data_IF_015311377090
#
_entry.id   IF_015311377090
#
_cell.length_a   1.000
_cell.length_b   1.000
_cell.length_c   1.000
_cell.angle_alpha   90.00
_cell.angle_beta   90.00
_cell.angle_gamma   90.00
#
_symmetry.space_group_name_H-M   'P 1'
#
loop_
_entity.id
_entity.type
_entity.pdbx_description
1 polymer ?
#
# COMPACT_ATOMS: atom_id res chain seq x y z
N UNK A 1 0.59 -17.68 11.03
CA UNK A 1 1.20 -17.00 10.12
C UNK A 1 -0.04 -16.19 9.37
N UNK A 2 0.62 -14.86 9.12
CA UNK A 2 -1.08 -14.53 8.93
C UNK A 2 -1.48 -14.59 7.33
N UNK A 3 -1.62 -15.79 7.18
CA UNK A 3 -2.79 -16.05 5.85
C UNK A 3 -4.13 -15.31 5.79
N UNK A 4 -4.51 -16.06 4.83
CA UNK A 4 -5.59 -15.24 4.41
C UNK A 4 -7.35 -15.35 5.60
N UNK A 5 -7.67 -16.37 6.07
CA UNK A 5 -8.24 -16.55 6.58
C UNK A 5 -8.34 -15.52 8.33
N UNK A 6 -6.50 -15.78 8.66
CA UNK A 6 -6.27 -14.53 9.80
C UNK A 6 -6.54 -13.68 9.50
N UNK A 7 -6.29 -13.69 8.50
CA UNK A 7 -6.32 -11.62 7.64
C UNK A 7 -7.69 -10.80 8.15
N UNK A 8 -8.55 -12.04 7.89
CA UNK A 8 -10.10 -12.07 7.66
C UNK A 8 -10.60 -11.59 9.09
N UNK A 9 -10.13 -12.26 9.80
CA UNK A 9 -10.82 -12.41 11.00
C UNK A 9 -10.14 -11.55 11.98
N UNK A 10 -8.98 -11.23 11.83
CA UNK A 10 -8.17 -10.11 12.09
C UNK A 10 -9.30 -8.88 12.01
N UNK A 11 -9.29 -8.46 11.08
CA UNK A 11 -9.43 -7.05 10.44
C UNK A 11 -11.12 -6.92 10.74
N UNK A 12 -11.31 -8.01 10.35
CA UNK A 12 -12.87 -7.57 10.49
C UNK A 12 -13.88 -7.74 11.99
N UNK A 13 -13.32 -9.04 12.42
CA UNK A 13 -13.99 -9.13 14.08
C UNK A 13 -13.09 -8.61 15.53
N UNK A 14 -11.36 -8.67 15.10
CA UNK A 14 -10.96 -8.95 16.17
C UNK A 14 -10.31 -7.23 16.29
N UNK A 15 -9.39 -6.67 15.42
CA UNK A 15 -8.87 -5.75 15.86
C UNK A 15 -10.05 -4.48 15.39
N UNK A 16 -10.21 -3.45 16.76
CA UNK A 16 -11.02 -2.21 17.22
C UNK A 16 -10.96 -1.07 16.31
N UNK A 17 -9.76 -0.98 16.12
CA UNK A 17 -9.51 0.20 15.13
C UNK A 17 -9.60 1.38 16.12
N UNK A 18 -9.08 1.81 17.22
CA UNK A 18 -9.34 2.85 18.11
C UNK A 18 -9.06 3.83 17.46
N UNK A 19 -8.09 4.09 16.83
CA UNK A 19 -8.22 5.79 16.12
C UNK A 19 -8.26 5.51 14.29
N UNK A 20 -9.17 4.15 13.80
CA UNK A 20 -9.05 4.38 12.79
C UNK A 20 -8.02 4.22 11.40
N UNK A 21 -6.63 3.55 12.16
CA UNK A 21 -5.64 3.43 11.46
C UNK A 21 -4.41 4.46 11.84
N UNK A 22 -5.73 5.69 12.34
CA UNK A 22 -4.05 6.98 12.73
C UNK A 22 -3.24 6.02 13.44
N UNK A 23 -2.92 5.47 14.69
CA UNK A 23 -2.58 4.48 15.34
C UNK A 23 -1.19 4.38 14.60
N UNK A 24 -1.38 3.55 13.30
CA UNK A 24 0.18 3.13 12.51
C UNK A 24 0.33 4.54 11.89
N UNK A 25 0.42 5.77 12.37
CA UNK A 25 1.13 6.67 12.10
C UNK A 25 1.58 7.53 12.73
N UNK A 26 1.51 7.05 14.28
CA UNK A 26 2.27 7.69 15.02
C UNK A 26 3.38 8.34 15.27
N UNK A 27 4.41 7.02 14.34
CA UNK A 27 6.27 7.42 14.54
C UNK A 27 6.29 8.50 13.42
N UNK A 28 5.17 9.21 12.47
CA UNK A 28 5.39 10.46 11.77
C UNK A 28 4.69 11.55 12.44
N UNK A 29 3.80 11.13 13.55
CA UNK A 29 3.08 12.52 13.84
C UNK A 29 1.96 12.50 14.04
N UNK A 30 1.50 11.65 13.24
CA UNK A 30 0.06 11.18 12.59
C UNK A 30 0.33 11.01 10.78
N UNK A 31 -1.14 10.62 10.19
CA UNK A 31 -1.03 10.26 8.87
C UNK A 31 -0.83 11.33 7.71
N UNK A 32 -1.22 12.74 8.25
CA UNK A 32 -1.33 13.82 7.65
C UNK A 32 0.31 13.97 7.22
N UNK A 33 0.45 13.97 8.32
CA UNK A 33 2.80 14.23 8.64
C UNK A 33 3.23 13.19 7.18
N UNK A 34 3.12 12.14 7.82
CA UNK A 34 3.10 11.05 7.09
C UNK A 34 3.09 11.20 5.30
N UNK A 35 1.46 11.53 5.61
CA UNK A 35 1.46 11.41 4.04
C UNK A 35 2.28 12.71 3.37
N UNK A 36 2.16 13.89 4.30
CA UNK A 36 3.11 14.91 3.21
C UNK A 36 5.10 14.37 3.35
N UNK A 37 5.18 14.10 4.16
CA UNK A 37 6.59 13.91 4.88
C UNK A 37 6.83 12.97 3.89
N UNK A 38 6.23 12.18 3.88
CA UNK A 38 6.96 10.43 3.15
C UNK A 38 6.12 9.69 1.94
N UNK A 39 5.03 9.88 2.30
CA UNK A 39 4.50 8.98 1.16
C UNK A 39 3.95 10.36 -0.15
N UNK A 40 3.85 11.41 -0.16
CA UNK A 40 3.61 12.63 -1.48
C UNK A 40 4.65 12.28 -2.08
N UNK A 41 6.25 12.90 -1.37
CA UNK A 41 7.11 12.44 -2.08
C UNK A 41 7.51 11.45 -2.85
N UNK A 42 6.73 10.28 -2.55
CA UNK A 42 7.24 9.12 -3.38
C UNK A 42 6.35 9.18 -4.73
N UNK A 43 4.80 9.69 -4.22
CA UNK A 43 3.81 9.49 -5.54
C UNK A 43 3.58 10.77 -6.35
N UNK A 44 4.27 12.31 -5.72
CA UNK A 44 3.78 13.52 -6.59
C UNK A 44 3.70 12.80 -8.20
N UNK A 45 4.67 12.67 -8.73
CA UNK A 45 5.17 12.23 -10.30
C UNK A 45 3.83 11.70 -10.64
N UNK A 46 2.78 10.36 -9.79
CA UNK A 46 1.76 9.63 -10.74
C UNK A 46 0.43 10.28 -9.86
N UNK A 47 0.50 11.92 -9.49
CA UNK A 47 -0.72 11.91 -8.83
C UNK A 47 -0.69 13.43 -9.18
N UNK A 48 -1.90 13.91 -9.31
CA UNK A 48 -3.53 13.49 -9.59
C UNK A 48 -3.35 12.71 -10.45
N UNK A 49 -4.17 11.45 -10.51
CA UNK A 49 -4.12 10.79 -11.37
C UNK A 49 -5.44 10.55 -11.82
N UNK A 50 -6.58 10.42 -12.79
CA UNK A 50 -7.68 10.52 -13.21
C UNK A 50 -8.62 9.19 -12.23
N UNK A 51 -8.26 8.22 -12.63
CA UNK A 51 -8.34 6.62 -11.83
C UNK A 51 -7.35 6.00 -10.46
N UNK A 52 -7.92 5.85 -9.47
CA UNK A 52 -7.28 4.96 -8.28
C UNK A 52 -7.89 4.06 -8.09
N UNK A 53 -7.66 3.12 -8.00
CA UNK A 53 -7.63 1.82 -7.21
C UNK A 53 -7.00 1.56 -5.62
N UNK A 54 -7.27 1.63 -4.93
CA UNK A 54 -6.69 1.42 -3.06
C UNK A 54 -7.35 -0.22 -2.95
N UNK A 55 -6.14 -0.76 -2.53
CA UNK A 55 -6.05 -2.53 -1.86
C UNK A 55 -5.81 -2.21 -0.58
N UNK A 56 -7.20 -2.41 0.40
CA UNK A 56 -7.04 -2.77 1.59
C UNK A 56 -7.33 -1.50 2.46
N UNK A 57 -7.71 -0.03 1.91
CA UNK A 57 -8.00 0.87 2.91
C UNK A 57 -8.29 0.58 3.75
N UNK A 58 -8.80 0.02 4.57
CA UNK A 58 -9.09 -0.03 5.56
C UNK A 58 -9.93 0.61 6.37
N UNK A 59 -9.85 1.85 7.52
CA UNK A 59 -10.87 2.81 8.17
C UNK A 59 -10.23 4.04 7.36
N UNK A 60 -9.37 3.77 5.65
CA UNK A 60 -9.10 4.75 5.04
C UNK A 60 -8.89 6.06 5.34
N UNK A 61 -7.54 5.36 5.78
CA UNK A 61 -6.32 5.90 6.37
C UNK A 61 -5.63 6.89 5.22
N UNK A 62 -5.30 6.28 4.04
CA UNK A 62 -4.56 7.05 2.95
C UNK A 62 -5.77 7.20 2.26
N UNK A 63 -7.06 7.09 2.07
CA UNK A 63 -8.32 6.85 1.01
C UNK A 63 -8.25 8.53 1.64
N UNK A 64 -8.75 9.25 2.36
CA UNK A 64 -9.17 10.78 2.45
C UNK A 64 -8.13 11.53 1.90
N UNK A 65 -6.41 11.22 1.69
CA UNK A 65 -5.76 11.80 0.86
C UNK A 65 -5.66 11.69 -0.76
N UNK A 66 -6.04 10.55 -1.05
CA UNK A 66 -6.18 9.75 -2.62
C UNK A 66 -7.30 10.69 -3.18
N UNK A 67 -8.35 10.57 -2.45
CA UNK A 67 -9.61 11.27 -3.15
C UNK A 67 -9.91 12.37 -3.67
N UNK A 68 -8.85 13.55 -3.06
CA UNK A 68 -8.22 14.48 -3.84
C UNK A 68 -7.96 14.93 -4.98
N UNK A 69 -7.16 13.81 -5.40
CA UNK A 69 -6.25 13.78 -6.11
C UNK A 69 -6.57 12.82 -7.10
N UNK A 70 -7.99 12.32 -7.39
CA UNK A 70 -8.65 11.79 -8.68
C UNK A 70 -9.86 12.16 -8.35
N UNK A 71 -10.24 11.35 -9.75
CA UNK A 71 -11.81 11.80 -10.44
C UNK A 71 -12.29 10.71 -10.53
N UNK A 72 -11.85 9.54 -9.80
CA UNK A 72 -12.96 8.12 -10.05
C UNK A 72 -11.45 7.57 -8.69
N UNK A 73 -12.29 6.68 -8.46
CA UNK A 73 -11.95 6.02 -6.44
C UNK A 73 -12.54 4.70 -6.33
N UNK A 74 -12.22 3.67 -6.76
CA UNK A 74 -12.17 2.18 -6.11
C UNK A 74 -11.64 1.81 -4.80
N UNK A 75 -12.16 1.59 -3.54
CA UNK A 75 -11.52 1.36 -2.79
C UNK A 75 -12.00 -0.59 -2.57
N UNK A 76 -11.09 -1.48 -2.49
CA UNK A 76 -11.36 -3.13 -2.58
C UNK A 76 -10.68 -3.44 -1.15
N UNK A 77 -11.55 -3.78 -0.17
CA UNK A 77 -10.76 -4.57 1.04
C UNK A 77 -11.66 -6.00 1.64
N UNK A 78 -11.24 -6.86 1.93
CA UNK A 78 -11.55 -7.96 2.32
C UNK A 78 -12.33 -7.78 3.48
N UNK A 79 -12.19 -7.54 4.45
CA UNK A 79 -13.21 -6.95 5.14
C UNK A 79 -14.54 -6.42 5.16
N UNK A 80 -15.57 -7.02 5.42
CA UNK A 80 -17.17 -6.19 5.09
C UNK A 80 -16.77 -4.90 6.18
N UNK A 81 -16.62 -4.98 7.20
CA UNK A 81 -16.20 -3.87 8.37
C UNK A 81 -15.45 -2.47 7.70
N UNK A 82 -14.32 -2.68 7.41
CA UNK A 82 -13.95 -1.74 6.62
C UNK A 82 -14.67 -0.98 5.75
N UNK A 83 -15.10 -1.79 4.51
CA UNK A 83 -16.09 -1.41 3.51
C UNK A 83 -17.40 -0.51 4.06
N UNK A 84 -17.58 -1.32 5.30
CA UNK A 84 -19.08 -0.10 5.71
C UNK A 84 -18.27 1.12 6.35
N UNK A 85 -17.21 0.74 7.32
CA UNK A 85 -16.88 2.16 7.66
C UNK A 85 -16.33 3.36 6.76
N UNK A 86 -15.58 2.99 6.07
CA UNK A 86 -15.29 3.64 4.43
C UNK A 86 -16.21 4.28 3.75
N UNK A 87 -17.35 3.12 3.44
CA UNK A 87 -19.05 4.04 2.78
C UNK A 87 -19.11 5.13 3.54
N UNK A 88 -19.34 4.53 4.78
CA UNK A 88 -19.85 6.21 6.02
C UNK A 88 -18.86 7.29 6.00
N UNK A 89 -17.81 7.43 6.27
CA UNK A 89 -16.97 8.07 6.48
C UNK A 89 -16.77 8.89 5.16
N UNK A 90 -16.80 8.46 4.33
CA UNK A 90 -16.63 9.41 2.81
C UNK A 90 -18.19 9.14 1.68
N UNK A 91 -19.11 9.09 2.66
CA UNK A 91 -20.31 8.95 2.10
C UNK A 91 -20.84 10.67 1.21
N UNK A 92 -20.10 11.18 1.70
CA UNK A 92 -20.15 12.57 0.68
C UNK A 92 -18.67 12.89 -0.66
N UNK A 93 -18.70 11.77 -0.88
CA UNK A 93 -17.58 11.44 -2.29
C UNK A 93 -18.43 10.69 -2.93
N UNK A 94 -18.87 11.42 -3.75
CA UNK A 94 -19.81 10.67 -5.17
C UNK A 94 -18.84 9.85 -6.00
N UNK A 95 -17.90 10.23 -5.92
CA UNK A 95 -16.47 9.86 -7.23
C UNK A 95 -15.69 8.64 -6.50
N UNK A 96 -16.55 8.29 -5.06
CA UNK A 96 -15.50 7.08 -4.30
C UNK A 96 -16.20 5.99 -4.21
N UNK A 97 -16.34 4.76 -4.86
CA UNK A 97 -16.39 3.34 -4.15
C UNK A 97 -15.81 2.53 -3.75
N UNK A 98 -16.63 1.66 -2.97
CA UNK A 98 -16.19 1.00 -1.84
C UNK A 98 -17.22 -0.57 -1.66
N UNK A 99 -16.37 -1.42 -1.88
CA UNK A 99 -16.62 -2.71 -2.45
C UNK A 99 -15.64 -3.53 -1.46
N UNK A 100 -16.23 -4.59 -1.00
CA UNK A 100 -15.79 -5.83 -0.35
C UNK A 100 -15.24 -6.96 -1.43
N UNK A 101 -14.30 -7.21 -1.29
CA UNK A 101 -13.57 -8.27 -2.41
C UNK A 101 -13.24 -9.78 -1.19
N UNK A 102 -12.65 -11.08 -2.09
CA UNK A 102 -12.46 -12.61 -1.14
C UNK A 102 -10.68 -12.48 -0.51
N UNK A 103 -9.86 -11.09 -0.88
CA UNK A 103 -8.44 -10.71 -0.74
C UNK A 103 -7.68 -11.53 -1.99
N UNK A 104 -8.09 -11.48 -2.82
CA UNK A 104 -7.18 -12.43 -3.82
C UNK A 104 -7.75 -11.86 -4.97
N UNK A 105 -8.86 -11.53 -5.28
CA UNK A 105 -9.62 -11.27 -6.63
C UNK A 105 -9.57 -9.49 -6.64
N UNK A 106 -9.04 -8.98 -8.19
CA UNK A 106 -9.90 -7.59 -8.28
C UNK A 106 -10.79 -8.13 -9.38
N UNK A 107 -11.60 -8.54 -9.88
CA UNK A 107 -12.26 -8.84 -10.79
C UNK A 107 -13.71 -7.81 -10.64
N UNK A 108 -13.78 -7.11 -9.86
CA UNK A 108 -14.88 -6.03 -9.49
C UNK A 108 -13.96 -4.37 -10.18
N UNK A 109 -12.80 -4.41 -10.49
CA UNK A 109 -12.02 -3.50 -10.67
C UNK A 109 -12.29 -3.72 -12.31
N UNK A 110 -12.53 -2.61 -13.25
CA UNK A 110 -12.56 -3.13 -14.71
C UNK A 110 -11.07 -2.84 -15.12
N UNK A 111 -11.04 -3.72 -16.09
CA UNK A 111 -9.34 -3.62 -16.71
C UNK A 111 -8.92 -2.42 -17.79
N UNK A 112 -7.80 -2.15 -17.39
CA UNK A 112 -6.99 -1.42 -18.48
C UNK A 112 -7.84 0.62 -18.16
N UNK A 113 -7.77 0.77 -16.88
CA UNK A 113 -8.76 1.62 -16.41
C UNK A 113 -8.17 2.51 -15.03
N UNK A 114 -6.96 2.08 -14.21
CA UNK A 114 -6.65 2.91 -13.43
C UNK A 114 -5.11 3.18 -13.72
N UNK A 115 -4.83 4.81 -13.40
CA UNK A 115 -3.51 5.19 -13.62
C UNK A 115 -2.44 4.74 -12.17
N UNK A 116 -3.60 4.70 -10.84
CA UNK A 116 -2.78 4.02 -9.66
C UNK A 116 -3.66 3.06 -9.42
N UNK A 117 -2.70 2.20 -8.88
CA UNK A 117 -3.03 1.10 -8.01
C UNK A 117 -1.89 1.15 -7.00
N UNK A 118 -2.61 1.36 -5.71
CA UNK A 118 -2.25 1.66 -4.11
C UNK A 118 -2.74 0.84 -3.13
N UNK A 119 -1.76 0.61 -2.72
CA UNK A 119 -2.07 -0.18 -0.90
C UNK A 119 -0.95 0.31 -0.29
N UNK A 120 -0.80 1.08 0.86
CA UNK A 120 -0.14 0.66 1.43
C UNK A 120 -0.25 0.36 3.25
N UNK A 121 0.80 0.03 3.96
CA UNK A 121 0.83 -1.06 5.30
C UNK A 121 -0.74 -2.03 5.42
N UNK A 122 -0.88 -2.67 4.63
CA UNK A 122 -1.55 -3.11 4.52
C UNK A 122 -1.12 -5.02 4.15
N UNK A 123 -0.93 -4.82 2.74
CA UNK A 123 0.67 -6.14 1.89
C UNK A 123 1.16 -6.35 3.24
N UNK A 124 1.79 -5.66 3.62
CA UNK A 124 2.68 -6.52 4.66
C UNK A 124 2.46 -7.65 5.38
N UNK A 125 1.25 -7.52 5.84
CA UNK A 125 0.32 -8.77 6.05
C UNK A 125 0.02 -10.23 5.01
N UNK A 126 0.23 -10.01 3.63
CA UNK A 126 -0.27 -10.83 2.92
C UNK A 126 1.23 -12.00 2.54
N UNK A 127 0.81 -13.05 2.96
CA UNK A 127 1.63 -13.77 2.21
C UNK A 127 1.97 -14.39 0.71
N UNK A 128 2.77 -14.87 -0.33
CA UNK A 128 3.03 -14.67 -1.29
C UNK A 128 2.17 -14.83 -2.39
N UNK A 129 1.07 -16.24 -1.86
CA UNK A 129 0.11 -16.50 -2.60
C UNK A 129 -0.66 -15.64 -3.01
N UNK A 130 -1.14 -14.89 -2.20
CA UNK A 130 -1.81 -13.46 -2.45
C UNK A 130 -1.04 -11.94 -3.50
N UNK A 131 -0.11 -12.15 -3.45
CA UNK A 131 1.12 -11.35 -4.42
C UNK A 131 0.85 -12.26 -5.87
N UNK A 132 1.03 -13.97 -5.91
CA UNK A 132 1.08 -14.16 -7.23
C UNK A 132 -0.59 -13.80 -7.64
N UNK A 133 -1.77 -13.66 -6.99
CA UNK A 133 -2.61 -13.37 -7.56
C UNK A 133 -3.18 -11.77 -7.87
N UNK A 134 -2.71 -10.91 -7.13
CA UNK A 134 -2.94 -9.70 -7.20
C UNK A 134 -2.14 -8.76 -8.27
N UNK A 135 -0.64 -9.10 -8.35
CA UNK A 135 0.80 -8.89 -9.08
C UNK A 135 -0.10 -8.95 -10.53
N UNK A 136 -0.60 -10.22 -11.33
CA UNK A 136 -1.37 -10.13 -12.99
C UNK A 136 -1.88 -9.44 -12.57
N UNK A 137 -3.46 -9.34 -12.13
CA UNK A 137 -4.45 -8.40 -12.36
C UNK A 137 -4.33 -7.13 -11.85
N UNK A 138 -3.03 -6.79 -10.75
CA UNK A 138 -3.00 -5.20 -10.82
C UNK A 138 -2.48 -4.84 -12.48
N UNK A 139 -1.41 -5.35 -13.21
CA UNK A 139 -1.02 -5.11 -14.33
C UNK A 139 -2.63 -5.49 -15.40
N UNK A 140 -3.32 -5.90 -15.51
CA UNK A 140 -3.95 -5.72 -16.17
C UNK A 140 -5.23 -5.01 -16.04
N UNK A 141 -5.02 -4.28 -14.66
CA UNK A 141 -6.09 -3.31 -14.03
C UNK A 141 -6.02 -1.50 -14.92
N UNK A 142 -4.05 -1.44 -14.73
CA UNK A 142 -3.49 -0.45 -14.93
C UNK A 142 -3.63 -0.07 -16.27
N UNK A 143 -4.12 0.86 -16.83
CA UNK A 143 -3.50 1.54 -18.25
C UNK A 143 -2.19 1.63 -18.78
N UNK A 144 -2.08 1.52 -19.91
CA UNK A 144 -0.64 1.03 -20.25
C UNK A 144 0.36 1.90 -19.79
N UNK A 145 0.26 2.94 -19.17
CA UNK A 145 1.16 4.14 -18.45
C UNK A 145 1.38 4.43 -16.73
N UNK A 146 0.13 3.53 -16.68
CA UNK A 146 -0.19 3.21 -15.11
C UNK A 146 0.56 2.68 -14.26
N UNK A 147 0.70 2.92 -12.56
CA UNK A 147 1.46 2.19 -11.74
C UNK A 147 1.00 1.53 -11.08
N UNK A 148 1.15 0.57 -10.81
CA UNK A 148 0.83 -0.07 -8.66
C UNK A 148 2.24 0.39 -7.55
N UNK A 149 1.39 0.64 -6.84
CA UNK A 149 2.74 1.47 -5.50
C UNK A 149 1.98 0.31 -4.61
N UNK A 150 2.53 -0.38 -4.03
CA UNK A 150 2.22 -1.59 -2.98
C UNK A 150 3.59 -1.37 -1.78
N UNK A 151 3.40 -1.69 -0.79
CA UNK A 151 3.81 -1.54 0.48
C UNK A 151 3.86 -3.01 0.82
N UNK A 152 5.13 -4.08 0.80
CA UNK A 152 5.09 -5.53 1.25
C UNK A 152 6.35 -5.92 1.95
N UNK A 153 6.05 -6.89 2.91
CA UNK A 153 7.16 -7.57 3.59
C UNK A 153 8.07 -7.59 2.79
N UNK A 154 9.62 -7.89 3.21
CA UNK A 154 10.68 -8.49 3.02
C UNK A 154 11.37 -9.22 4.37
N UNK A 155 10.78 -9.73 5.06
CA UNK A 155 10.97 -10.46 6.27
C UNK A 155 11.79 -11.81 5.79
N UNK A 156 11.55 -12.63 4.58
CA UNK A 156 12.10 -13.64 4.03
C UNK A 156 13.84 -12.98 4.02
N UNK A 157 13.79 -12.23 3.83
CA UNK A 157 15.59 -11.83 3.20
C UNK A 157 16.07 -11.41 5.02
N UNK A 158 15.55 -10.86 5.34
CA UNK A 158 15.90 -9.83 6.38
C UNK A 158 16.07 -11.00 8.10
N UNK A 159 16.25 -11.92 8.12
CA UNK A 159 16.58 -12.83 8.88
C UNK A 159 15.81 -13.24 9.89
N UNK A 160 15.81 -14.64 10.90
CA UNK A 160 15.15 -14.81 11.58
C UNK A 160 14.67 -14.40 13.35
N UNK A 161 14.60 -13.28 12.87
CA UNK A 161 13.92 -11.91 14.14
C UNK A 161 12.44 -12.72 14.08
N UNK A 162 11.78 -13.69 14.86
CA UNK A 162 10.98 -14.34 14.87
C UNK A 162 10.22 -13.75 16.47
N UNK A 163 9.16 -13.09 17.07
CA UNK A 163 8.15 -12.97 16.53
C UNK A 163 8.35 -12.13 15.15
N UNK A 164 7.39 -11.63 14.35
CA UNK A 164 7.66 -10.91 13.02
C UNK A 164 6.98 -9.65 13.61
N UNK A 165 7.95 -8.70 13.96
CA UNK A 165 6.90 -7.40 14.22
C UNK A 165 5.74 -7.50 13.53
N UNK A 166 4.43 -6.74 14.46
CA UNK A 166 3.00 -6.43 14.11
C UNK A 166 2.87 -7.35 12.88
N UNK A 167 2.70 -8.76 13.11
CA UNK A 167 2.33 -9.79 12.50
C UNK A 167 2.71 -9.79 10.87
N UNK A 168 3.72 -9.20 10.37
CA UNK A 168 4.56 -9.16 9.13
C UNK A 168 4.50 -10.82 8.27
N UNK A 169 4.30 -10.65 7.19
CA UNK A 169 4.70 -12.30 6.55
C UNK A 169 6.04 -12.01 6.76
N UNK A 170 6.00 -13.39 6.93
CA UNK A 170 7.85 -14.15 6.98
C UNK A 170 7.98 -14.72 5.57
N UNK A 171 7.07 -15.12 5.01
CA UNK A 171 7.46 -15.78 3.49
C UNK A 171 7.48 -15.14 2.38
N UNK A 172 7.37 -13.63 2.39
CA UNK A 172 7.57 -12.59 1.84
C UNK A 172 8.90 -11.98 1.22
N UNK A 173 9.54 -11.62 -0.07
CA UNK A 173 10.96 -11.03 -0.07
C UNK A 173 10.27 -10.36 -1.42
N UNK A 174 11.41 -9.10 -1.63
CA UNK A 174 10.84 -7.96 -2.46
C UNK A 174 11.62 -8.85 -3.73
N UNK A 175 12.58 -9.53 -4.00
CA UNK A 175 12.65 -10.83 -4.80
C UNK A 175 11.74 -11.51 -5.38
N UNK A 176 10.98 -11.93 -4.58
CA UNK A 176 10.14 -12.73 -4.97
C UNK A 176 9.19 -12.02 -5.50
N UNK A 177 8.68 -10.82 -5.05
CA UNK A 177 7.54 -9.57 -5.44
C UNK A 177 8.19 -9.55 -6.87
N UNK A 178 9.32 -9.01 -7.20
CA UNK A 178 10.35 -8.45 -8.17
C UNK A 178 9.99 -9.96 -9.36
N UNK A 179 9.95 -10.61 -9.18
CA UNK A 179 9.81 -11.95 -10.28
C UNK A 179 8.49 -12.02 -10.64
N UNK A 180 7.21 -12.12 -9.42
CA UNK A 180 5.99 -12.12 -9.90
C UNK A 180 5.76 -11.10 -11.06
N UNK A 181 6.25 -9.80 -10.92
CA UNK A 181 6.14 -8.56 -11.79
C UNK A 181 6.06 -8.94 -13.25
N UNK A 182 7.65 -9.15 -13.09
CA UNK A 182 8.72 -9.93 -14.35
C UNK A 182 7.94 -10.73 -15.45
N UNK A 183 7.86 -12.24 -14.49
CA UNK A 183 6.96 -12.90 -15.35
C UNK A 183 5.48 -12.55 -16.14
N UNK A 184 5.24 -11.83 -15.49
CA UNK A 184 3.80 -11.22 -15.76
C UNK A 184 3.69 -9.82 -16.57
N UNK A 185 4.61 -9.78 -17.13
CA UNK A 185 5.32 -9.04 -18.10
C UNK A 185 4.82 -7.63 -17.60
N UNK A 186 5.08 -6.97 -16.35
CA UNK A 186 5.64 -5.90 -15.52
C UNK A 186 7.03 -5.77 -15.54
N UNK A 187 7.52 -4.71 -15.26
CA UNK A 187 8.47 -4.07 -14.54
C UNK A 187 8.26 -3.25 -13.69
N UNK A 188 9.45 -3.77 -12.62
CA UNK A 188 9.81 -3.16 -11.33
C UNK A 188 10.20 -1.21 -12.04
N UNK A 189 9.95 -0.64 -11.71
CA UNK A 189 10.32 1.06 -11.77
C UNK A 189 11.31 1.34 -10.57
N UNK A 190 10.81 1.44 -9.36
CA UNK A 190 11.52 1.67 -8.20
C UNK A 190 11.01 0.61 -7.10
N UNK A 191 12.04 -0.19 -6.58
CA UNK A 191 11.76 -1.01 -5.07
C UNK A 191 12.86 -0.55 -3.91
N UNK A 192 11.98 -0.13 -3.15
CA UNK A 192 13.03 0.46 -1.68
C UNK A 192 13.01 -0.51 -0.64
N UNK A 193 14.06 -1.22 -0.57
CA UNK A 193 13.74 -1.90 0.94
C UNK A 193 14.04 -0.65 2.20
N UNK A 194 13.10 -0.85 3.39
CA UNK A 194 13.50 -0.08 4.31
C UNK A 194 12.98 -1.03 5.77
N UNK A 195 13.33 -0.15 6.43
CA UNK A 195 13.52 -0.46 8.27
C UNK A 195 12.20 0.07 8.74
N UNK A 196 11.34 -0.03 9.33
CA UNK A 196 10.16 -0.51 9.59
C UNK A 196 10.18 -0.43 11.18
N UNK A 197 10.32 0.16 11.60
CA UNK A 197 10.65 0.33 13.68
C UNK A 197 11.68 -0.30 14.14
N UNK A 198 12.59 -0.19 13.09
CA UNK A 198 13.98 -1.08 13.57
C UNK A 198 15.08 -0.84 13.00
N UNK A 199 16.34 -1.57 12.68
CA UNK A 199 17.20 -1.15 12.31
C UNK A 199 17.36 -2.34 10.69
N UNK A 200 16.30 -3.37 10.47
CA UNK A 200 16.42 -4.19 9.91
C UNK A 200 15.77 -3.83 8.28
N UNK A 201 16.30 -4.16 7.29
CA UNK A 201 15.23 -3.85 6.02
C UNK A 201 14.12 -4.92 5.91
N UNK A 202 13.18 -5.03 6.63
CA UNK A 202 11.89 -5.89 6.89
C UNK A 202 10.91 -5.74 5.94
N UNK A 203 10.55 -4.29 5.45
CA UNK A 203 9.60 -3.80 4.70
C UNK A 203 10.21 -3.56 3.41
N UNK A 204 8.97 -3.49 2.59
CA UNK A 204 9.58 -2.83 0.54
C UNK A 204 8.59 -2.01 0.43
N UNK A 205 9.27 -0.75 -0.36
CA UNK A 205 8.26 -0.23 -1.16
C UNK A 205 8.38 -0.47 -2.94
N UNK A 206 7.30 -0.77 -3.44
CA UNK A 206 7.63 -1.08 -4.81
C UNK A 206 6.48 -0.17 -5.78
N UNK A 207 7.04 0.25 -6.68
CA UNK A 207 6.58 0.47 -7.73
C UNK A 207 6.66 0.03 -9.11
N UNK A 208 5.66 0.12 -9.69
CA UNK A 208 6.05 -0.90 -11.17
C UNK A 208 4.79 -0.98 -11.95
N UNK A 209 4.62 -1.09 -13.11
CA UNK A 209 3.98 -1.42 -14.25
C UNK A 209 3.82 -1.83 -15.59
N UNK A 210 3.44 -2.10 -16.57
CA UNK A 210 3.80 -2.45 -17.98
C UNK A 210 4.71 -2.57 -18.42
N UNK A 211 5.38 -3.57 -18.52
CA UNK A 211 7.27 -2.95 -19.46
C UNK A 211 7.24 -2.13 -20.32
N UNK A 212 6.31 -2.83 -21.70
CA UNK A 212 5.92 -2.31 -22.60
C UNK A 212 5.85 -0.48 -22.36
N UNK A 213 5.17 -0.10 -22.06
CA UNK A 213 4.93 1.45 -21.41
C UNK A 213 6.07 2.07 -20.90
N UNK A 214 6.86 1.47 -20.03
CA UNK A 214 7.82 2.06 -18.87
C UNK A 214 9.11 1.47 -19.53
N UNK A 215 9.22 0.83 -20.98
CA UNK A 215 10.67 0.45 -21.69
C UNK A 215 11.91 1.11 -21.28
N UNK A 216 11.84 2.62 -21.27
CA UNK A 216 12.81 3.74 -21.32
C UNK A 216 13.18 4.07 -19.78
N UNK A 217 12.66 3.26 -19.20
CA UNK A 217 12.98 3.84 -17.62
C UNK A 217 13.31 3.16 -17.07
N UNK A 218 14.35 3.64 -16.23
CA UNK A 218 15.61 2.76 -15.85
C UNK A 218 15.07 2.19 -14.33
N UNK A 219 14.97 1.10 -14.05
CA UNK A 219 14.73 0.10 -12.56
C UNK A 219 16.03 0.73 -11.40
N UNK A 220 15.08 1.50 -10.38
CA UNK A 220 15.81 1.72 -9.33
C UNK A 220 15.91 0.39 -8.14
N UNK A 221 16.62 0.15 -7.41
CA UNK A 221 16.55 -0.80 -6.04
C UNK A 221 18.04 0.51 -5.35
N UNK A 222 16.96 0.66 -4.01
CA UNK A 222 17.44 1.44 -2.98
C UNK A 222 17.55 0.17 -1.52
N UNK A 223 18.31 0.56 -0.85
CA UNK A 223 18.16 0.12 0.60
C UNK A 223 18.51 1.49 1.52
N UNK A 224 17.49 1.55 2.24
CA UNK A 224 16.89 2.80 2.84
C UNK A 224 17.07 2.27 4.14
N UNK A 225 18.02 2.24 5.13
CA UNK A 225 18.27 2.04 6.14
C UNK A 225 17.63 3.05 7.41
N UNK A 226 17.77 4.48 6.75
CA UNK A 226 17.29 5.40 7.61
C UNK A 226 15.67 5.57 7.13
N UNK A 227 14.79 4.76 7.21
CA UNK A 227 13.39 5.46 6.57
C UNK A 227 12.77 5.66 8.18
N UNK A 228 13.33 4.82 8.94
CA UNK A 228 12.78 5.45 10.33
C UNK A 228 13.45 6.65 11.07
N UNK A 229 14.61 7.30 10.57
CA UNK A 229 15.28 8.68 10.43
C UNK A 229 14.39 9.67 9.70
N UNK A 230 13.94 9.28 8.76
CA UNK A 230 12.96 10.22 8.01
C UNK A 230 11.69 10.22 9.01
N UNK A 231 10.73 9.44 9.39
CA UNK A 231 10.03 9.52 10.15
C UNK A 231 10.15 10.02 11.79
N UNK A 232 10.95 10.31 12.30
CA UNK A 232 11.38 10.69 13.00
C UNK A 232 11.69 12.53 13.09
N UNK A 233 12.25 12.90 12.05
CA UNK A 233 12.78 13.71 11.21
C UNK A 233 11.01 14.68 11.06
N UNK A 234 10.33 13.94 10.65
CA UNK A 234 8.71 14.21 10.43
C UNK A 234 8.22 14.65 11.39
N UNK A 235 8.14 13.31 12.11
CA UNK A 235 7.40 13.35 13.65
C UNK A 235 8.03 14.97 14.91
N UNK A 236 9.08 15.18 14.53
CA UNK A 236 9.85 16.10 15.43
C UNK A 236 9.69 17.36 14.86
N UNK A 237 9.97 17.59 13.84
CA UNK A 237 10.18 18.92 12.96
C UNK A 237 8.82 19.29 11.88
N UNK A 238 8.39 18.76 11.38
CA UNK A 238 6.95 18.86 10.07
C UNK A 238 6.03 18.46 10.68
N UNK A 239 5.88 17.76 11.75
CA UNK A 239 4.41 17.22 12.28
C UNK A 239 3.31 18.29 13.14
N UNK A 240 4.18 19.32 13.33
CA UNK A 240 4.01 20.72 13.59
C UNK A 240 3.03 21.34 12.55
N UNK A 241 3.34 21.87 11.55
CA UNK A 241 3.01 22.40 10.38
C UNK A 241 1.27 21.39 10.26
N UNK A 242 1.08 20.10 10.38
CA UNK A 242 -0.01 19.35 10.40
C UNK A 242 -1.22 20.08 10.96
N UNK A 243 -1.02 20.78 12.60
CA UNK A 243 -1.79 20.42 13.81
C UNK A 243 -2.18 22.03 12.97
N UNK A 244 -1.89 22.97 12.46
CA UNK A 244 -2.06 24.30 12.68
C UNK A 244 -3.95 24.22 11.68
N UNK A 245 -4.27 24.73 12.56
CA UNK A 245 -5.85 25.04 11.63
C UNK A 245 -6.25 26.70 11.61
#
# INVERSE_FOLDING_TARGET
>A
MPDLGWNRETWDEFYKWPGGGEEWSEWWGGSEAQWFGSLYPRLHRVLPARRILEIAPGFGRWTRFLLPLCQNYLGLDLSARCVGACQEIFSNAPHAIFIQNDGLSLERAPAESFDLVFSFDSLVHAELDVFAHYIPQILQKLVPAGVGFIHHSNFLTAGDILPAPHYRSTTVSAEQVSKLITSHGGKVLIQELVNWGGTILHDCLTLFGNAAAHADIDSVYLQNPRFMDEASLIKNFQSFYSRIK
#
